data_IF_592687997631
#
_entry.id   IF_592687997631
#
_cell.length_a   1.000
_cell.length_b   1.000
_cell.length_c   1.000
_cell.angle_alpha   90.00
_cell.angle_beta   90.00
_cell.angle_gamma   90.00
#
_symmetry.space_group_name_H-M   'P 1'
#
loop_
_entity.id
_entity.type
_entity.pdbx_description
1 polymer ?
#
# COMPACT_ATOMS: atom_id res chain seq x y z
N UNK A 1 -25.58 -32.10 16.55
CA UNK A 1 -26.92 -31.52 17.34
C UNK A 1 -26.66 -30.88 18.42
N UNK A 2 -26.02 -29.42 18.28
CA UNK A 2 -25.96 -28.17 19.63
C UNK A 2 -27.23 -28.38 19.66
N UNK A 3 -27.91 -29.01 20.75
CA UNK A 3 -28.73 -28.83 22.17
C UNK A 3 -29.35 -27.50 22.55
N UNK A 4 -30.76 -27.47 21.48
CA UNK A 4 -31.22 -26.17 21.29
C UNK A 4 -32.45 -26.44 22.78
N UNK A 5 -31.58 -27.11 23.92
CA UNK A 5 -32.30 -26.81 25.59
C UNK A 5 -32.32 -25.66 26.38
N UNK A 6 -31.00 -24.81 25.65
CA UNK A 6 -31.09 -23.19 26.68
C UNK A 6 -32.50 -22.72 25.84
N UNK A 7 -32.98 -22.37 24.98
CA UNK A 7 -33.87 -21.59 24.55
C UNK A 7 -35.30 -22.18 25.41
N UNK A 8 -35.29 -23.26 26.20
CA UNK A 8 -36.71 -23.68 27.01
C UNK A 8 -36.39 -23.51 27.92
N UNK A 9 -35.54 -22.43 29.01
CA UNK A 9 -35.67 -22.03 30.24
C UNK A 9 -34.99 -20.25 30.02
N UNK A 10 -36.03 -19.35 30.31
CA UNK A 10 -36.46 -18.60 29.67
C UNK A 10 -34.50 -17.63 30.37
N UNK A 11 -33.95 -16.99 29.37
CA UNK A 11 -32.62 -16.48 29.85
C UNK A 11 -33.19 -15.37 30.62
N UNK A 12 -31.36 -15.50 31.55
CA UNK A 12 -31.91 -14.96 33.08
C UNK A 12 -30.99 -13.68 32.58
N UNK A 13 -31.61 -12.51 32.68
CA UNK A 13 -30.93 -11.36 32.73
C UNK A 13 -29.69 -10.62 32.50
N UNK A 14 -28.75 -11.12 33.65
CA UNK A 14 -27.61 -10.46 33.37
C UNK A 14 -26.77 -11.69 31.97
N UNK A 15 -27.23 -13.01 31.99
CA UNK A 15 -26.55 -13.59 30.94
C UNK A 15 -27.07 -13.11 29.62
N UNK A 16 -27.78 -13.02 29.14
CA UNK A 16 -28.05 -11.96 28.13
C UNK A 16 -27.09 -10.35 27.99
N UNK A 17 -27.06 -10.01 29.08
CA UNK A 17 -25.99 -8.56 29.24
C UNK A 17 -24.49 -9.60 29.06
N UNK A 18 -24.28 -10.30 29.67
CA UNK A 18 -22.51 -11.30 29.45
C UNK A 18 -22.79 -11.65 27.74
N UNK A 19 -23.69 -12.37 27.35
CA UNK A 19 -23.91 -12.24 26.07
C UNK A 19 -23.67 -11.66 25.06
N UNK A 20 -24.14 -10.81 25.10
CA UNK A 20 -24.11 -9.30 24.48
C UNK A 20 -22.32 -8.74 24.61
N UNK A 21 -22.60 -8.34 25.71
CA UNK A 21 -21.11 -8.18 26.19
C UNK A 21 -20.00 -9.04 24.86
N UNK A 22 -19.86 -10.00 25.51
CA UNK A 22 -18.77 -10.75 24.60
C UNK A 22 -19.15 -10.65 23.35
N UNK A 23 -20.17 -10.57 22.80
CA UNK A 23 -20.58 -10.96 20.90
C UNK A 23 -20.13 -9.24 20.45
N UNK A 24 -20.20 -8.22 21.23
CA UNK A 24 -20.00 -6.77 21.26
C UNK A 24 -18.28 -6.62 21.05
N UNK A 25 -17.74 -7.29 21.87
CA UNK A 25 -16.06 -6.86 22.11
C UNK A 25 -15.83 -8.30 21.27
N UNK A 26 -16.00 -9.15 20.53
CA UNK A 26 -15.83 -9.92 19.86
C UNK A 26 -16.13 -9.39 18.53
N UNK A 27 -16.93 -8.94 17.89
CA UNK A 27 -17.25 -8.41 16.81
C UNK A 27 -16.23 -6.93 16.93
N UNK A 28 -15.97 -6.79 18.00
CA UNK A 28 -15.49 -5.11 17.63
C UNK A 28 -13.66 -4.96 17.32
N UNK A 29 -13.27 -6.50 17.76
CA UNK A 29 -12.01 -7.03 17.90
C UNK A 29 -11.80 -7.22 15.64
N UNK A 30 -12.91 -8.01 15.39
CA UNK A 30 -12.57 -8.77 14.57
C UNK A 30 -12.50 -7.58 13.36
N UNK A 31 -13.55 -6.36 13.74
CA UNK A 31 -13.47 -5.31 13.01
C UNK A 31 -12.27 -5.10 12.98
N UNK A 32 -12.03 -4.85 13.95
CA UNK A 32 -10.65 -3.75 14.10
C UNK A 32 -9.13 -4.41 13.69
N UNK A 33 -9.51 -5.78 13.54
CA UNK A 33 -8.42 -6.56 13.07
C UNK A 33 -8.11 -6.36 11.59
N UNK A 34 -9.58 -6.33 10.46
CA UNK A 34 -9.56 -5.94 9.36
C UNK A 34 -8.93 -4.50 9.01
N UNK A 35 -9.71 -3.04 10.02
CA UNK A 35 -9.30 -2.51 9.89
C UNK A 35 -7.61 -2.40 10.17
N UNK A 36 -6.96 -2.55 10.78
CA UNK A 36 -5.50 -2.67 11.14
C UNK A 36 -4.49 -3.30 9.82
N UNK A 37 -5.07 -4.37 9.11
CA UNK A 37 -4.49 -4.83 7.65
C UNK A 37 -4.82 -4.43 6.60
N UNK A 38 -6.32 -3.67 6.49
CA UNK A 38 -6.48 -2.26 5.56
C UNK A 38 -5.48 -1.27 5.96
N UNK A 39 -5.26 -0.89 6.94
CA UNK A 39 -4.74 -0.04 7.17
C UNK A 39 -3.10 0.41 6.64
N UNK A 40 -2.48 -0.80 6.89
CA UNK A 40 -1.37 -1.18 6.48
C UNK A 40 -1.35 -1.41 4.62
N UNK A 41 -2.35 -2.51 4.21
CA UNK A 41 -2.32 -1.92 2.57
C UNK A 41 -2.48 -0.31 2.08
N UNK A 42 -3.19 0.36 2.91
CA UNK A 42 -3.23 1.63 2.27
C UNK A 42 -1.87 2.49 2.25
N UNK A 43 -0.97 2.48 3.23
CA UNK A 43 0.74 2.73 3.47
C UNK A 43 1.58 2.20 2.06
N UNK A 44 1.28 1.19 1.71
CA UNK A 44 1.92 0.13 0.76
C UNK A 44 1.13 0.36 -0.35
N UNK A 45 -0.16 0.74 -0.70
CA UNK A 45 -0.53 1.45 -1.88
C UNK A 45 -0.12 2.74 -2.54
N UNK A 46 -0.19 3.65 -1.45
CA UNK A 46 0.31 4.54 -1.74
C UNK A 46 2.15 4.92 -2.32
N UNK A 47 3.01 4.17 -1.67
CA UNK A 47 4.15 3.84 -2.17
C UNK A 47 4.01 3.33 -3.95
N UNK A 48 3.18 2.77 -4.26
CA UNK A 48 3.11 1.96 -4.96
C UNK A 48 2.56 2.75 -6.40
N UNK A 49 1.80 3.98 -5.69
CA UNK A 49 1.34 4.93 -6.75
C UNK A 49 2.18 5.47 -6.67
N UNK A 50 2.92 6.09 -6.45
CA UNK A 50 4.33 6.68 -6.53
C UNK A 50 5.56 6.00 -7.61
N UNK A 51 5.72 4.71 -7.26
CA UNK A 51 6.33 4.32 -8.16
C UNK A 51 5.65 4.11 -9.63
N UNK A 52 4.55 3.87 -9.55
CA UNK A 52 3.60 3.74 -11.15
C UNK A 52 4.14 5.50 -12.00
N UNK A 53 3.97 6.63 -11.20
CA UNK A 53 3.98 7.77 -11.68
C UNK A 53 5.66 8.02 -11.69
N UNK A 54 6.79 7.44 -11.16
CA UNK A 54 8.04 7.40 -11.29
C UNK A 54 8.25 7.03 -12.56
N UNK A 55 7.86 5.53 -12.66
CA UNK A 55 8.25 4.74 -13.78
C UNK A 55 7.42 5.13 -14.97
N UNK A 56 6.14 5.92 -15.09
CA UNK A 56 5.61 6.67 -15.99
C UNK A 56 6.36 7.87 -16.88
N UNK A 57 6.82 8.41 -15.99
CA UNK A 57 8.19 9.58 -16.07
C UNK A 57 9.33 9.14 -16.64
N UNK A 58 9.93 8.08 -16.26
CA UNK A 58 11.29 7.12 -17.12
C UNK A 58 10.52 6.63 -18.32
N UNK A 59 9.35 6.63 -19.17
CA UNK A 59 9.27 6.06 -20.12
C UNK A 59 8.68 7.31 -20.80
N UNK A 60 9.21 8.99 -20.60
CA UNK A 60 8.69 9.69 -21.68
C UNK A 60 7.50 10.42 -21.43
N UNK A 61 6.81 9.90 -20.43
CA UNK A 61 5.35 10.57 -20.26
C UNK A 61 5.04 11.55 -19.03
N UNK A 62 5.23 12.94 -19.75
CA UNK A 62 5.34 13.71 -18.64
C UNK A 62 3.54 13.74 -17.78
N UNK A 63 3.83 13.61 -16.56
CA UNK A 63 2.78 13.80 -15.53
C UNK A 63 2.61 15.24 -15.37
N UNK A 64 1.50 15.83 -15.30
CA UNK A 64 0.97 17.36 -14.86
C UNK A 64 0.65 17.10 -13.44
N UNK A 65 1.65 18.09 -13.11
CA UNK A 65 1.60 18.01 -11.55
C UNK A 65 3.11 17.58 -10.58
N UNK A 66 4.25 16.88 -11.42
CA UNK A 66 5.12 16.00 -10.47
C UNK A 66 6.81 17.20 -11.04
N UNK A 67 6.99 17.28 -10.38
CA UNK A 67 8.65 17.98 -10.14
C UNK A 67 9.30 16.36 -10.85
N UNK A 68 9.96 16.17 -11.80
CA UNK A 68 11.12 15.10 -12.36
C UNK A 68 12.18 15.95 -12.55
N UNK A 69 13.18 15.36 -12.05
CA UNK A 69 14.56 15.88 -12.47
C UNK A 69 15.49 14.41 -12.94
N UNK A 70 16.33 14.55 -14.36
CA UNK A 70 16.48 13.57 -14.59
C UNK A 70 18.54 13.86 -14.53
N UNK A 71 18.72 12.92 -13.73
CA UNK A 71 20.41 12.88 -14.13
C UNK A 71 21.45 11.53 -15.08
N UNK A 72 22.01 11.78 -15.89
CA UNK A 72 22.75 11.32 -16.58
C UNK A 72 24.04 11.59 -16.18
N UNK A 73 24.53 10.26 -15.86
CA UNK A 73 26.09 10.14 -15.27
C UNK A 73 27.13 8.84 -16.15
N UNK A 74 28.06 9.55 -16.68
CA UNK A 74 28.39 8.42 -17.58
C UNK A 74 29.31 7.04 -16.46
N UNK A 75 28.74 5.79 -16.82
CA UNK A 75 28.86 4.73 -16.35
C UNK A 75 29.55 3.93 -16.61
N UNK A 76 30.49 2.49 -15.96
CA UNK A 76 31.59 1.61 -16.26
C UNK A 76 30.94 0.92 -17.80
N UNK A 77 31.81 0.89 -18.37
CA UNK A 77 31.43 0.07 -19.58
C UNK A 77 30.90 0.87 -20.76
N UNK A 78 30.93 2.25 -21.11
CA UNK A 78 30.11 2.68 -21.82
C UNK A 78 28.43 3.11 -21.93
N UNK A 79 28.08 2.48 -21.23
CA UNK A 79 26.83 3.00 -20.44
C UNK A 79 26.59 4.40 -19.50
N UNK A 80 24.83 4.65 -19.83
CA UNK A 80 25.09 6.01 -19.28
C UNK A 80 24.31 5.52 -17.93
N UNK A 81 24.17 5.81 -16.57
CA UNK A 81 23.96 5.67 -15.54
C UNK A 81 22.40 6.79 -15.68
N UNK A 82 21.41 6.72 -15.87
CA UNK A 82 20.17 7.52 -15.11
C UNK A 82 19.63 7.22 -14.63
N UNK A 83 19.19 8.57 -13.40
CA UNK A 83 18.87 8.25 -11.96
C UNK A 83 17.57 9.42 -12.86
N UNK A 84 16.15 9.00 -12.61
CA UNK A 84 14.83 9.90 -12.96
C UNK A 84 14.04 9.79 -10.94
N UNK A 85 14.17 11.18 -10.59
CA UNK A 85 13.35 11.72 -9.53
C UNK A 85 12.33 11.97 -10.05
N UNK A 86 10.98 11.60 -9.14
CA UNK A 86 9.95 12.30 -9.82
C UNK A 86 9.26 12.49 -7.79
N UNK A 87 8.95 13.96 -7.81
CA UNK A 87 8.03 14.58 -6.61
C UNK A 87 6.72 14.67 -6.84
N UNK A 88 5.79 14.46 -6.05
CA UNK A 88 4.51 14.74 -6.03
C UNK A 88 4.44 15.96 -5.47
N UNK A 89 3.16 16.08 -5.77
CA UNK A 89 2.98 17.39 -4.82
C UNK A 89 2.72 17.34 -3.95
N UNK A 90 1.99 16.15 -3.44
CA UNK A 90 1.95 15.52 -1.75
C UNK A 90 2.79 15.44 -1.18
N UNK A 91 4.33 15.73 -1.59
CA UNK A 91 5.63 15.83 -0.94
C UNK A 91 6.35 14.49 -0.69
N UNK A 92 5.73 13.56 -1.80
CA UNK A 92 6.19 12.01 -1.71
C UNK A 92 7.10 12.04 -2.65
N UNK A 93 8.25 12.10 -2.78
CA UNK A 93 9.87 11.54 -3.78
C UNK A 93 9.74 9.89 -4.21
N UNK A 94 10.20 10.07 -4.93
CA UNK A 94 10.82 8.16 -5.85
C UNK A 94 11.66 8.67 -6.34
N UNK A 95 12.85 7.79 -6.34
CA UNK A 95 14.30 8.08 -7.11
C UNK A 95 14.49 6.40 -7.89
N UNK A 96 14.84 6.38 -9.04
CA UNK A 96 14.94 5.40 -9.55
C UNK A 96 16.23 5.77 -11.14
N UNK A 97 17.57 4.67 -9.99
CA UNK A 97 18.51 4.49 -11.03
C UNK A 97 18.45 3.55 -12.31
N UNK A 98 19.00 3.52 -13.52
CA UNK A 98 18.85 2.82 -14.68
C UNK A 98 19.87 2.83 -15.00
N UNK A 99 20.78 1.54 -15.43
CA UNK A 99 21.70 1.56 -16.53
C UNK A 99 21.09 1.51 -18.00
N UNK A 100 21.38 2.92 -18.81
CA UNK A 100 21.35 2.51 -20.56
C UNK A 100 22.35 2.34 -20.97
N UNK A 101 23.10 1.19 -21.58
CA UNK A 101 23.74 0.49 -22.47
C UNK A 101 22.70 0.88 -23.84
N UNK A 102 23.63 1.51 -25.08
CA UNK A 102 22.71 1.45 -26.20
C UNK A 102 23.24 -0.14 -26.16
N UNK A 103 22.13 -0.98 -26.68
CA UNK A 103 22.85 -2.31 -27.99
C UNK A 103 23.23 -1.68 -29.00
N UNK A 104 24.10 -1.22 -29.22
CA UNK A 104 24.42 -0.99 -30.73
C UNK A 104 25.81 -0.48 -30.65
N UNK A 105 26.17 -1.36 -29.74
CA UNK A 105 27.76 -1.33 -30.51
C UNK A 105 28.27 -2.61 -31.58
N UNK A 106 28.68 -2.30 -32.28
CA UNK A 106 29.02 -3.31 -33.74
C UNK A 106 29.31 -4.81 -33.22
#
# INVERSE_FOLDING_TARGET
MLNNRLLQRGASLPEVLFALLIFSLSYTALMRYQQAIGQGFHRQWQQREAWRYAFQRLQGKETAGWQTQLHSRSGPGGCRLVTAKAISPAGQAAELTRLQCDDHAD
#
